data_IF_185551987329
#
_entry.id   IF_185551987329
#
_cell.length_a   1.000
_cell.length_b   1.000
_cell.length_c   1.000
_cell.angle_alpha   90.00
_cell.angle_beta   90.00
_cell.angle_gamma   90.00
#
_symmetry.space_group_name_H-M   'P 1'
#
loop_
_entity.id
_entity.type
_entity.pdbx_description
1 polymer ?
#
# COMPACT_ATOMS: atom_id res chain seq x y z
N UNK A 1 29.54 29.54 -24.73
CA UNK A 1 27.99 29.27 -25.57
C UNK A 1 27.13 30.15 -24.28
N UNK A 2 26.44 30.99 -24.38
CA UNK A 2 25.67 32.22 -23.35
C UNK A 2 24.28 31.10 -23.21
N UNK A 3 23.77 30.53 -21.86
CA UNK A 3 22.88 29.58 -21.95
C UNK A 3 21.70 31.53 -21.94
N UNK A 4 20.83 31.13 -22.67
CA UNK A 4 19.41 32.45 -22.73
C UNK A 4 19.49 32.49 -21.21
N UNK A 5 19.47 33.75 -20.39
CA UNK A 5 19.05 34.10 -19.16
C UNK A 5 17.81 34.33 -18.67
N UNK A 6 16.93 33.99 -20.17
CA UNK A 6 15.36 34.28 -20.05
C UNK A 6 14.59 33.01 -19.42
N UNK A 7 14.47 33.04 -17.86
CA UNK A 7 13.73 32.29 -17.12
C UNK A 7 12.45 32.41 -17.20
N UNK A 8 11.78 33.42 -17.99
CA UNK A 8 10.18 33.83 -18.21
C UNK A 8 9.41 32.94 -19.09
N UNK A 9 10.37 31.90 -19.58
CA UNK A 9 9.54 30.51 -20.20
C UNK A 9 8.85 31.40 -21.82
N UNK A 10 8.37 30.72 -22.39
CA UNK A 10 7.93 31.21 -23.82
C UNK A 10 6.22 30.58 -24.20
N UNK A 11 5.59 31.39 -24.56
CA UNK A 11 4.15 31.23 -25.46
C UNK A 11 4.51 30.73 -27.08
N UNK A 12 4.25 29.71 -27.49
CA UNK A 12 4.12 29.46 -28.91
C UNK A 12 2.46 28.79 -29.53
N UNK A 13 2.42 28.95 -30.71
CA UNK A 13 1.32 27.97 -31.28
C UNK A 13 1.81 26.97 -32.12
N UNK A 14 1.20 25.59 -32.43
CA UNK A 14 1.86 24.86 -32.86
C UNK A 14 1.09 25.07 -34.68
N UNK A 15 1.52 24.99 -35.71
CA UNK A 15 1.21 24.82 -37.28
C UNK A 15 -0.14 24.25 -37.04
N UNK A 16 -1.22 24.67 -37.16
CA UNK A 16 -2.56 24.42 -37.26
C UNK A 16 -3.38 24.50 -35.42
N UNK A 17 -2.39 24.70 -34.87
CA UNK A 17 -3.49 24.70 -33.58
C UNK A 17 -3.75 26.35 -33.49
N UNK A 18 -5.04 26.45 -32.93
CA UNK A 18 -5.93 27.24 -32.32
C UNK A 18 -5.32 28.02 -30.93
N UNK A 19 -4.63 27.09 -30.22
CA UNK A 19 -4.53 26.79 -28.50
C UNK A 19 -2.95 27.47 -28.67
N UNK A 20 -2.79 28.05 -27.50
CA UNK A 20 -1.18 28.28 -27.08
C UNK A 20 -0.81 27.13 -25.94
N UNK A 21 0.56 27.37 -26.45
CA UNK A 21 1.26 25.84 -25.99
C UNK A 21 2.42 26.59 -24.78
N UNK A 22 2.45 26.91 -23.73
CA UNK A 22 3.53 27.62 -22.47
C UNK A 22 4.69 26.41 -22.79
N UNK A 23 6.29 26.70 -22.65
CA UNK A 23 6.95 26.27 -22.36
C UNK A 23 7.52 27.00 -21.21
N UNK A 24 8.77 26.50 -20.31
CA UNK A 24 9.15 26.98 -19.08
C UNK A 24 10.20 25.98 -18.92
N UNK A 25 11.08 26.10 -17.86
CA UNK A 25 12.41 25.61 -16.89
C UNK A 25 11.48 25.46 -16.02
N UNK A 26 11.47 23.92 -15.53
CA UNK A 26 11.30 23.77 -13.68
C UNK A 26 12.67 24.23 -13.09
N UNK A 27 11.46 23.50 -11.51
CA UNK A 27 12.67 23.90 -10.31
C UNK A 27 14.49 23.22 -10.75
N UNK A 28 14.18 22.37 -11.22
CA UNK A 28 15.57 21.10 -11.64
C UNK A 28 16.00 21.26 -12.81
N UNK A 29 15.83 22.58 -13.42
CA UNK A 29 16.24 23.15 -14.50
C UNK A 29 16.06 22.25 -16.14
N UNK A 30 14.67 21.79 -16.23
CA UNK A 30 14.30 20.70 -17.43
C UNK A 30 13.50 21.39 -17.87
N UNK A 31 13.43 21.94 -19.46
CA UNK A 31 12.19 22.10 -19.77
C UNK A 31 10.67 21.45 -19.84
N UNK A 32 10.01 21.99 -19.34
CA UNK A 32 8.68 21.73 -19.50
C UNK A 32 7.68 22.06 -20.60
N UNK A 33 6.32 21.42 -20.91
CA UNK A 33 5.63 21.88 -22.29
C UNK A 33 4.30 22.00 -21.76
N UNK A 34 3.25 22.53 -21.81
CA UNK A 34 2.00 22.24 -21.61
C UNK A 34 0.95 22.88 -22.61
N UNK A 35 0.02 21.89 -23.21
CA UNK A 35 -1.09 22.64 -23.50
C UNK A 35 -1.71 23.72 -23.11
N UNK A 36 -1.82 24.76 -23.03
CA UNK A 36 -2.81 25.86 -22.12
C UNK A 36 -4.06 25.83 -22.58
N UNK A 37 -4.81 25.17 -23.38
CA UNK A 37 -6.23 24.65 -23.78
C UNK A 37 -7.05 26.02 -23.45
N UNK A 38 -6.28 27.56 -24.37
CA UNK A 38 -6.91 28.61 -24.40
C UNK A 38 -6.73 29.51 -25.79
N UNK A 39 -7.58 29.83 -26.26
CA UNK A 39 -7.24 30.58 -27.70
C UNK A 39 -6.60 31.73 -27.39
N UNK A 40 -7.14 31.96 -26.12
CA UNK A 40 -6.45 33.83 -25.79
C UNK A 40 -4.99 33.62 -25.32
N UNK A 41 -4.13 34.74 -25.47
CA UNK A 41 -2.71 34.84 -25.47
C UNK A 41 -2.84 35.29 -23.72
N UNK A 42 -3.77 36.13 -23.32
CA UNK A 42 -3.85 36.75 -22.18
C UNK A 42 -4.24 35.59 -21.11
N UNK A 43 -5.00 35.05 -21.29
CA UNK A 43 -5.30 33.42 -20.56
C UNK A 43 -3.99 32.90 -20.56
N UNK A 44 -3.35 32.57 -21.92
CA UNK A 44 -2.23 31.59 -22.24
C UNK A 44 -0.83 31.90 -20.90
N UNK A 45 -1.00 33.38 -20.79
CA UNK A 45 0.07 34.29 -20.99
C UNK A 45 0.37 34.10 -18.75
N UNK A 46 -0.82 34.21 -18.45
CA UNK A 46 -1.59 34.14 -16.98
C UNK A 46 -0.97 32.80 -16.05
N UNK A 47 -1.61 31.75 -17.43
CA UNK A 47 -1.29 29.84 -17.10
C UNK A 47 0.63 30.13 -16.93
N UNK A 48 0.82 30.67 -17.93
CA UNK A 48 2.77 30.45 -17.99
C UNK A 48 3.00 31.43 -16.75
N UNK A 49 2.75 32.54 -16.81
CA UNK A 49 3.09 33.32 -15.53
C UNK A 49 3.10 32.14 -13.82
N UNK A 50 1.67 31.77 -13.92
CA UNK A 50 1.80 30.70 -12.61
C UNK A 50 2.27 29.53 -12.63
N UNK A 51 2.84 28.98 -13.62
CA UNK A 51 4.01 28.03 -13.71
C UNK A 51 5.52 28.24 -13.69
N UNK A 52 5.61 29.45 -14.26
CA UNK A 52 7.06 29.84 -13.83
C UNK A 52 7.46 30.63 -12.47
N UNK A 53 5.98 31.17 -11.71
CA UNK A 53 6.16 31.53 -10.38
C UNK A 53 6.74 30.17 -9.71
N UNK A 54 5.55 29.40 -9.88
CA UNK A 54 5.76 27.79 -8.67
C UNK A 54 6.97 27.10 -8.94
N UNK A 55 7.54 27.28 -10.22
CA UNK A 55 8.71 26.81 -10.40
C UNK A 55 9.92 27.48 -9.78
N UNK A 56 9.63 29.10 -9.81
CA UNK A 56 10.25 29.92 -8.39
C UNK A 56 10.35 29.63 -7.45
N UNK A 57 8.99 29.42 -6.45
CA UNK A 57 8.68 29.13 -5.41
C UNK A 57 9.48 27.52 -4.90
N UNK A 58 9.66 26.23 -5.86
CA UNK A 58 10.04 25.10 -5.43
C UNK A 58 12.03 25.15 -5.52
N UNK A 59 11.91 26.79 -6.37
CA UNK A 59 13.71 26.85 -6.70
C UNK A 59 14.54 27.63 -5.40
N UNK A 60 13.17 27.77 -5.08
CA UNK A 60 13.71 28.72 -3.50
C UNK A 60 13.77 28.33 -2.24
N UNK A 61 12.70 26.80 -2.59
CA UNK A 61 12.69 25.79 -1.61
C UNK A 61 11.52 26.06 -0.61
N UNK A 62 10.42 27.62 -0.99
CA UNK A 62 9.43 27.64 -0.77
C UNK A 62 8.52 26.68 -0.53
N UNK A 63 8.23 26.03 -2.07
CA UNK A 63 7.60 24.74 -2.31
C UNK A 63 8.51 23.73 -2.18
N UNK A 64 7.80 23.01 -0.99
CA UNK A 64 8.89 21.96 -0.59
C UNK A 64 8.63 20.46 -1.55
N UNK A 65 9.89 20.58 -2.13
CA UNK A 65 10.19 19.35 -3.19
C UNK A 65 9.23 17.85 -2.49
N UNK A 66 9.41 18.15 -0.76
CA UNK A 66 9.21 16.35 -0.33
C UNK A 66 7.59 16.94 -0.24
N UNK A 67 6.88 17.95 0.17
CA UNK A 67 5.25 17.61 0.11
C UNK A 67 5.04 17.88 -1.54
N UNK A 68 5.78 18.36 -2.70
CA UNK A 68 5.12 17.75 -4.24
C UNK A 68 5.48 16.56 -4.41
N UNK A 69 6.10 16.04 -3.63
CA UNK A 69 6.62 14.33 -4.03
C UNK A 69 5.30 13.77 -3.38
N UNK A 70 4.91 14.07 -2.14
CA UNK A 70 4.10 13.41 -1.46
C UNK A 70 2.70 13.52 -2.24
N UNK A 71 2.13 14.94 -2.77
CA UNK A 71 1.13 15.06 -3.36
C UNK A 71 0.88 14.24 -4.63
N UNK A 72 2.15 14.10 -4.92
CA UNK A 72 1.76 13.16 -6.32
C UNK A 72 1.49 11.85 -6.07
N UNK A 73 2.12 11.13 -5.33
CA UNK A 73 2.59 10.10 -4.46
C UNK A 73 1.31 9.45 -4.07
N UNK A 74 0.63 10.25 -3.06
CA UNK A 74 -0.78 9.75 -2.75
C UNK A 74 -1.79 9.33 -3.43
N UNK A 75 -1.94 10.53 -4.60
CA UNK A 75 -2.49 9.97 -5.37
C UNK A 75 -2.50 9.34 -6.69
N UNK A 76 -1.45 8.45 -5.96
CA UNK A 76 -1.36 7.46 -7.17
C UNK A 76 -2.21 6.11 -6.57
N UNK A 77 -2.33 4.77 -7.32
CA UNK A 77 -2.93 3.70 -6.78
C UNK A 77 -2.68 3.15 -6.16
N UNK A 78 -2.97 2.53 -4.90
CA UNK A 78 -2.86 2.02 -4.24
C UNK A 78 -2.07 0.58 -4.89
N UNK A 79 -2.62 -0.06 -5.49
CA UNK A 79 -1.88 -1.05 -5.89
C UNK A 79 -0.46 -0.48 -6.41
N UNK A 80 -0.38 0.18 -6.86
CA UNK A 80 1.61 0.25 -6.96
C UNK A 80 1.93 0.66 -5.92
N UNK A 81 1.94 0.90 -4.87
CA UNK A 81 2.33 1.38 -3.79
C UNK A 81 2.45 -0.25 -3.21
N UNK A 82 1.48 -1.01 -3.03
CA UNK A 82 1.16 -2.72 -2.81
C UNK A 82 1.82 -3.44 -3.44
N UNK A 83 2.56 -3.26 -4.72
CA UNK A 83 3.15 -3.98 -5.64
C UNK A 83 4.91 -3.63 -5.16
N UNK A 84 5.46 -2.40 -5.24
CA UNK A 84 6.84 -2.29 -4.84
C UNK A 84 6.87 -2.74 -2.88
N UNK A 85 5.76 -2.88 -2.51
CA UNK A 85 5.84 -3.65 -0.69
C UNK A 85 6.31 -4.92 -1.14
N UNK A 86 5.82 -5.40 -1.96
CA UNK A 86 5.73 -7.25 -1.67
C UNK A 86 6.83 -6.92 -2.28
N UNK A 87 7.58 -7.13 -3.64
CA UNK A 87 8.91 -7.04 -4.15
C UNK A 87 9.56 -6.32 -3.03
N UNK A 88 9.71 -5.50 -2.21
CA UNK A 88 10.72 -5.24 -1.44
C UNK A 88 10.80 -6.28 -0.02
N UNK A 89 9.66 -6.76 -0.15
CA UNK A 89 9.52 -7.92 1.18
C UNK A 89 10.37 -9.63 0.28
N UNK A 90 9.61 -9.56 -0.88
CA UNK A 90 11.04 -10.07 -1.68
C UNK A 90 12.86 -10.20 -1.54
N UNK A 91 12.53 -8.91 -1.89
CA UNK A 91 14.62 -8.32 -1.79
C UNK A 91 15.27 -8.23 -0.20
N UNK A 92 14.52 -8.38 0.76
CA UNK A 92 14.51 -8.37 2.22
C UNK A 92 14.74 -10.28 2.53
N UNK A 93 14.21 -11.32 1.52
CA UNK A 93 14.24 -12.56 1.42
C UNK A 93 13.66 -13.16 2.63
N UNK A 94 11.86 -12.33 2.38
CA UNK A 94 11.40 -13.31 3.16
C UNK A 94 10.31 -14.12 2.53
N UNK A 95 10.88 -15.16 3.31
CA UNK A 95 10.33 -16.76 3.01
C UNK A 95 8.79 -16.70 2.09
N UNK A 96 8.48 -17.31 1.25
CA UNK A 96 7.44 -16.92 0.78
C UNK A 96 6.01 -16.94 0.94
N UNK A 97 5.96 -18.26 1.76
CA UNK A 97 4.53 -18.62 3.09
C UNK A 97 4.42 -17.54 3.55
N UNK A 98 5.50 -16.56 4.19
CA UNK A 98 5.18 -15.53 4.96
C UNK A 98 4.96 -14.49 4.20
N UNK A 99 5.80 -14.19 2.43
CA UNK A 99 5.04 -13.29 1.79
C UNK A 99 3.63 -13.16 1.81
N UNK A 100 3.40 -14.22 1.14
CA UNK A 100 1.83 -14.55 0.67
C UNK A 100 0.61 -14.73 2.08
N UNK A 101 1.08 -14.82 2.98
CA UNK A 101 0.28 -14.58 4.30
C UNK A 101 0.25 -13.35 4.53
N UNK A 102 1.26 -11.85 4.67
CA UNK A 102 1.26 -10.57 4.65
C UNK A 102 1.01 -10.12 3.56
N UNK A 103 0.86 -10.21 2.64
CA UNK A 103 0.66 -9.37 1.21
C UNK A 103 -1.11 -9.83 1.46
N UNK A 104 -1.23 -11.54 1.33
CA UNK A 104 -2.78 -11.31 1.60
C UNK A 104 -3.83 -10.74 2.41
N UNK A 105 -3.32 -10.99 3.66
CA UNK A 105 -4.28 -10.29 4.30
C UNK A 105 -4.26 -9.00 4.36
N UNK A 106 -2.90 -7.92 3.86
CA UNK A 106 -3.22 -6.48 3.71
C UNK A 106 -4.14 -6.38 2.58
N UNK A 107 -3.72 -7.01 1.54
CA UNK A 107 -4.57 -6.85 0.07
C UNK A 107 -6.05 -6.92 0.52
N UNK A 108 -6.45 -8.06 1.73
CA UNK A 108 -8.04 -8.28 2.05
C UNK A 108 -8.42 -7.13 2.56
N UNK A 109 -7.88 -6.72 3.25
CA UNK A 109 -7.94 -5.00 4.34
C UNK A 109 -8.20 -3.64 3.25
N UNK A 110 -7.29 -4.40 2.41
CA UNK A 110 -7.62 -2.71 1.32
C UNK A 110 -8.89 -2.83 0.31
N UNK A 111 -8.95 -4.31 0.18
CA UNK A 111 -10.31 -4.48 -0.77
C UNK A 111 -11.62 -4.17 -0.37
N UNK A 112 -11.74 -4.69 1.48
CA UNK A 112 -12.99 -4.79 1.58
C UNK A 112 -12.80 -3.43 2.44
N UNK A 113 -12.12 -2.27 2.44
CA UNK A 113 -12.25 -1.02 3.21
C UNK A 113 -12.34 -0.14 1.47
N UNK A 114 -11.99 -0.99 0.08
CA UNK A 114 -12.45 0.24 -1.06
C UNK A 114 -11.35 1.34 -1.14
N UNK A 115 -10.58 0.78 -0.53
CA UNK A 115 -8.97 2.06 -0.39
C UNK A 115 -8.43 1.63 -1.84
N UNK A 116 -8.78 3.02 -2.78
CA UNK A 116 -7.98 3.14 -3.75
C UNK A 116 -6.39 3.74 -4.19
N UNK A 117 -6.40 4.51 -3.37
CA UNK A 117 -5.01 5.44 -3.16
C UNK A 117 -4.67 5.52 -1.84
N UNK A 118 -3.19 5.78 -1.98
CA UNK A 118 -2.60 6.27 -0.09
C UNK A 118 -3.71 6.95 0.82
N UNK A 119 -3.91 8.50 -0.24
CA UNK A 119 -5.12 9.43 0.55
C UNK A 119 -6.33 9.03 1.17
N UNK A 120 -7.42 7.89 0.50
CA UNK A 120 -8.18 7.67 0.55
C UNK A 120 -7.97 7.19 2.45
N UNK A 121 -7.06 6.21 2.25
CA UNK A 121 -6.82 5.42 3.69
C UNK A 121 -7.92 6.22 4.89
N UNK A 122 -8.08 5.88 5.41
CA UNK A 122 -9.57 6.57 6.48
C UNK A 122 -9.73 5.67 7.46
N UNK A 123 -9.48 5.97 9.30
CA UNK A 123 -9.24 5.08 10.27
C UNK A 123 -11.24 4.73 10.56
N UNK A 124 -12.04 5.11 10.41
CA UNK A 124 -13.24 4.91 10.37
C UNK A 124 -14.28 3.34 9.75
N UNK A 125 -13.41 3.60 8.17
CA UNK A 125 -13.13 2.52 7.30
C UNK A 125 -12.96 1.52 7.70
N UNK A 126 -11.61 1.50 8.45
CA UNK A 126 -10.72 0.56 9.14
C UNK A 126 -11.33 0.07 10.69
N UNK A 127 -12.19 0.54 11.17
CA UNK A 127 -12.63 0.23 12.56
C UNK A 127 -14.07 -0.26 11.85
N UNK A 128 -15.12 -0.02 10.95
CA UNK A 128 -15.75 -0.42 9.83
C UNK A 128 -15.27 -2.34 9.54
N UNK A 129 -14.21 -2.12 9.17
CA UNK A 129 -13.89 -3.58 8.79
C UNK A 129 -13.44 -4.73 10.10
N UNK A 130 -13.20 -3.92 11.04
CA UNK A 130 -13.30 -4.56 12.49
C UNK A 130 -14.54 -4.86 13.01
N UNK A 131 -14.91 -4.34 13.12
CA UNK A 131 -16.65 -4.36 13.34
C UNK A 131 -17.08 -5.82 12.53
N UNK A 132 -17.27 -5.70 11.28
CA UNK A 132 -18.22 -6.49 10.48
C UNK A 132 -17.23 -7.89 10.24
N UNK A 133 -15.91 -8.14 11.59
CA UNK A 133 -15.58 -9.56 11.94
C UNK A 133 -16.44 -9.72 12.78
N UNK A 134 -16.09 -8.85 13.72
CA UNK A 134 -16.60 -9.25 15.37
C UNK A 134 -18.45 -9.47 15.39
N UNK A 135 -19.22 -8.70 14.49
CA UNK A 135 -20.95 -9.11 14.52
C UNK A 135 -20.97 -10.05 13.66
N UNK A 136 -20.18 -11.28 13.08
CA UNK A 136 -20.47 -12.55 12.25
C UNK A 136 -21.23 -13.47 13.30
N UNK A 137 -21.81 -13.92 12.88
CA UNK A 137 -22.68 -15.32 13.20
C UNK A 137 -21.43 -16.25 13.78
N UNK A 138 -20.38 -16.09 13.27
CA UNK A 138 -19.04 -16.99 13.99
C UNK A 138 -18.07 -15.57 13.94
N UNK A 139 -17.97 -15.00 15.00
CA UNK A 139 -17.08 -14.09 14.92
C UNK A 139 -15.18 -14.35 14.96
N UNK A 140 -14.69 -13.20 13.95
CA UNK A 140 -13.57 -13.56 13.77
C UNK A 140 -12.54 -13.35 14.88
N UNK A 141 -11.58 -14.60 15.49
CA UNK A 141 -10.83 -14.34 16.32
C UNK A 141 -10.16 -12.93 16.30
N UNK A 142 -10.02 -12.29 17.96
CA UNK A 142 -8.52 -11.16 17.69
C UNK A 142 -7.45 -11.34 16.87
N UNK A 143 -7.11 -12.33 17.31
CA UNK A 143 -5.21 -12.53 16.91
C UNK A 143 -5.14 -12.38 15.27
N UNK A 144 -6.61 -12.93 14.62
CA UNK A 144 -6.35 -13.23 13.13
C UNK A 144 -7.11 -11.65 12.55
N UNK A 145 -7.67 -11.41 13.33
CA UNK A 145 -7.96 -9.08 12.80
C UNK A 145 -6.46 -8.59 13.25
N UNK A 146 -6.11 -9.10 14.51
CA UNK A 146 -4.66 -8.32 14.65
C UNK A 146 -3.40 -8.88 13.36
N UNK A 147 -3.63 -9.74 13.05
CA UNK A 147 -3.08 -10.36 12.24
C UNK A 147 -3.06 -9.28 10.28
N UNK A 148 -4.38 -8.99 10.30
CA UNK A 148 -4.96 -8.17 9.23
C UNK A 148 -4.17 -6.26 9.19
N UNK A 149 -4.48 -5.93 10.36
CA UNK A 149 -3.87 -4.65 11.02
C UNK A 149 -2.48 -4.47 11.01
N UNK A 150 -1.81 -5.65 11.89
CA UNK A 150 -0.37 -5.77 11.45
C UNK A 150 0.55 -5.94 9.71
N UNK A 151 -0.16 -6.69 9.03
CA UNK A 151 -0.28 -6.42 7.79
C UNK A 151 0.01 -5.60 6.88
N UNK A 152 -1.77 -4.53 7.19
CA UNK A 152 -2.00 -3.46 6.50
C UNK A 152 -0.46 -2.70 7.08
N UNK A 153 -0.42 -2.00 8.49
CA UNK A 153 0.48 -1.50 8.75
C UNK A 153 2.00 -1.28 8.50
N UNK A 154 2.34 -3.06 8.12
CA UNK A 154 3.59 -2.98 7.47
C UNK A 154 3.91 -2.21 6.52
N UNK A 155 2.54 -2.67 5.63
CA UNK A 155 2.78 -1.79 4.49
C UNK A 155 2.34 -0.39 4.42
N UNK A 156 1.96 0.45 5.43
CA UNK A 156 2.36 2.09 5.71
C UNK A 156 2.93 2.49 6.06
N UNK A 157 3.94 1.62 6.84
CA UNK A 157 5.60 2.12 7.36
C UNK A 157 6.29 1.90 6.29
N UNK A 158 6.23 1.11 5.03
CA UNK A 158 7.16 1.00 3.90
C UNK A 158 6.92 2.25 3.26
N UNK A 159 5.60 2.54 3.08
CA UNK A 159 4.82 3.88 1.95
C UNK A 159 5.27 5.30 3.07
N UNK A 160 5.55 5.24 3.91
CA UNK A 160 6.10 6.34 4.83
C UNK A 160 7.52 6.47 4.56
N UNK A 161 8.23 5.45 4.74
CA UNK A 161 10.05 5.21 4.52
C UNK A 161 10.06 5.21 3.05
N UNK A 162 9.49 4.82 2.08
CA UNK A 162 9.45 4.97 0.97
C UNK A 162 9.08 6.35 0.28
N UNK A 163 8.97 7.26 1.62
CA UNK A 163 8.83 9.21 1.03
C UNK A 163 7.45 9.07 -0.11
N UNK A 164 6.10 7.82 0.39
CA UNK A 164 5.15 7.60 -0.61
C UNK A 164 4.30 8.50 0.15
N UNK A 165 4.23 8.62 1.46
CA UNK A 165 3.11 8.68 2.84
C UNK A 165 4.25 9.82 3.79
N UNK A 166 2.97 11.14 4.40
CA UNK A 166 3.73 11.76 5.30
C UNK A 166 4.22 11.21 6.57
N UNK A 167 2.95 10.55 7.11
CA UNK A 167 2.80 9.86 8.22
C UNK A 167 1.77 8.41 8.31
N UNK A 168 1.79 8.40 9.63
CA UNK A 168 0.57 6.92 9.30
C UNK A 168 -0.76 7.85 9.63
N UNK A 169 -1.83 6.88 8.86
CA UNK A 169 -3.42 7.84 8.65
C UNK A 169 -3.87 7.10 9.56
N UNK A 170 -3.54 6.15 10.34
CA UNK A 170 -4.08 5.05 11.24
C UNK A 170 -4.25 5.12 12.61
N UNK A 171 -3.10 6.15 13.34
CA UNK A 171 -2.51 6.07 14.29
C UNK A 171 -3.51 5.65 15.80
N UNK A 172 -4.73 6.11 15.39
CA UNK A 172 -5.50 5.80 16.73
C UNK A 172 -6.22 4.13 16.85
N UNK A 173 -5.71 3.62 15.27
CA UNK A 173 -6.28 2.15 15.74
C UNK A 173 -5.30 1.26 16.72
N UNK A 174 -5.82 0.94 17.36
CA UNK A 174 -5.19 -0.05 18.62
C UNK A 174 -5.27 -1.87 18.22
N UNK A 175 -4.76 -2.16 18.87
CA UNK A 175 -4.54 -4.02 18.55
C UNK A 175 -6.32 -4.36 19.41
N UNK A 176 -6.87 -5.35 18.42
CA UNK A 176 -8.29 -6.04 19.62
C UNK A 176 -7.56 -6.77 20.53
N UNK A 177 -8.22 -6.44 22.02
CA UNK A 177 -8.33 -7.23 23.20
C UNK A 177 -8.08 -8.46 22.96
N UNK A 178 -7.16 -9.72 22.82
CA UNK A 178 -7.40 -10.93 22.86
C UNK A 178 -7.97 -11.54 24.30
N UNK A 179 -9.38 -11.82 24.25
CA UNK A 179 -9.87 -12.03 25.58
C UNK A 179 -10.42 -13.73 25.46
N UNK A 180 -9.74 -14.52 26.18
CA UNK A 180 -10.19 -15.70 26.17
C UNK A 180 -9.13 -16.59 26.74
N UNK A 181 -9.11 -18.06 26.93
CA UNK A 181 -7.65 -18.70 26.69
C UNK A 181 -6.70 -19.38 26.29
N UNK A 182 -5.62 -18.51 26.21
CA UNK A 182 -4.82 -19.19 25.30
C UNK A 182 -4.69 -20.72 25.45
N UNK A 183 -4.88 -21.29 23.94
CA UNK A 183 -4.94 -23.00 23.95
C UNK A 183 -3.44 -23.34 24.72
N UNK A 184 -3.54 -23.83 25.72
CA UNK A 184 -2.55 -24.68 26.48
C UNK A 184 -2.09 -26.06 25.85
N UNK A 185 -1.13 -25.99 24.47
CA UNK A 185 -0.80 -26.79 24.04
C UNK A 185 -0.10 -27.77 25.20
N UNK A 186 -0.45 -29.23 25.17
CA UNK A 186 0.32 -30.28 26.58
C UNK A 186 0.38 -30.94 25.41
N UNK A 187 1.49 -32.15 26.03
CA UNK A 187 2.11 -33.39 24.94
C UNK A 187 0.53 -34.18 25.12
N UNK A 188 0.57 -34.95 24.53
CA UNK A 188 -0.80 -36.03 23.99
C UNK A 188 -0.12 -36.99 25.58
N UNK A 189 -1.63 -37.60 26.15
CA UNK A 189 -1.12 -38.63 27.34
C UNK A 189 -0.80 -40.10 26.24
N UNK A 190 -0.18 -41.36 26.69
CA UNK A 190 0.19 -42.36 26.10
C UNK A 190 -1.33 -43.07 25.56
N UNK A 191 -2.60 -43.01 26.89
CA UNK A 191 -4.34 -43.29 25.95
C UNK A 191 -4.69 -42.39 25.50
N UNK A 192 -3.96 -41.23 24.92
CA UNK A 192 -4.84 -40.69 23.67
C UNK A 192 -3.79 -40.53 22.26
N UNK A 193 -2.17 -40.99 22.97
CA UNK A 193 -1.60 -41.34 21.38
C UNK A 193 -2.27 -43.00 21.04
N UNK A 194 -2.59 -43.67 21.72
CA UNK A 194 -2.98 -45.35 21.62
C UNK A 194 -4.42 -44.83 20.98
N UNK A 195 -5.22 -44.40 21.12
CA UNK A 195 -6.28 -43.48 20.70
C UNK A 195 -6.58 -42.91 19.36
N UNK A 196 -5.41 -42.35 18.96
CA UNK A 196 -4.99 -41.10 17.90
C UNK A 196 -4.59 -42.55 16.81
N UNK A 197 -4.19 -43.75 17.28
CA UNK A 197 -3.07 -44.50 16.41
C UNK A 197 -4.16 -45.71 15.53
N UNK A 198 -5.07 -46.05 16.61
CA UNK A 198 -6.47 -46.79 16.57
C UNK A 198 -7.09 -45.81 15.42
N UNK A 199 -7.62 -44.86 15.67
CA UNK A 199 -8.33 -44.12 14.56
C UNK A 199 -7.53 -43.86 13.59
N UNK A 200 -6.32 -44.02 13.49
CA UNK A 200 -5.28 -43.50 12.41
C UNK A 200 -5.58 -44.74 11.50
N UNK A 201 -5.04 -45.91 11.94
CA UNK A 201 -5.01 -47.25 10.90
C UNK A 201 -6.35 -47.97 10.58
N UNK A 202 -7.30 -47.37 10.82
CA UNK A 202 -9.02 -47.29 9.80
C UNK A 202 -9.33 -46.30 9.15
N UNK A 203 -8.69 -45.24 9.14
CA UNK A 203 -8.56 -43.83 8.70
C UNK A 203 -8.33 -43.98 7.09
N UNK A 204 -9.43 -43.21 6.09
CA UNK A 204 -8.59 -43.38 4.65
C UNK A 204 -7.12 -42.37 4.67
N UNK A 205 -7.21 -42.93 2.77
CA UNK A 205 -5.61 -42.66 2.54
C UNK A 205 -5.69 -41.07 2.47
N UNK A 206 -4.17 -40.44 3.25
CA UNK A 206 -4.07 -38.89 3.50
C UNK A 206 -2.59 -38.95 3.27
N UNK A 207 -2.55 -37.56 2.43
CA UNK A 207 -1.27 -37.97 1.43
C UNK A 207 -0.49 -38.59 0.69
N UNK A 208 -1.49 -39.56 0.25
CA UNK A 208 -0.90 -40.92 -0.37
C UNK A 208 -0.20 -42.11 0.31
N UNK A 209 -0.73 -42.06 1.70
CA UNK A 209 -0.13 -43.25 2.86
C UNK A 209 -1.72 -43.60 3.39
N UNK A 210 -2.03 -44.99 3.56
CA UNK A 210 -3.03 -45.73 4.00
C UNK A 210 -3.06 -45.88 5.72
N UNK A 211 -4.01 -45.71 6.30
CA UNK A 211 -3.98 -45.57 7.73
C UNK A 211 -3.26 -46.24 8.29
N UNK A 212 -3.02 -47.57 8.18
CA UNK A 212 -1.53 -48.79 8.97
C UNK A 212 -0.29 -48.12 8.82
N UNK A 213 0.05 -47.71 7.15
CA UNK A 213 1.36 -47.16 7.43
C UNK A 213 1.74 -45.87 7.89
N UNK A 214 0.31 -45.02 7.83
CA UNK A 214 1.14 -43.86 8.45
C UNK A 214 0.84 -44.06 10.28
N UNK A 215 0.42 -45.31 11.09
CA UNK A 215 0.63 -45.35 12.10
C UNK A 215 2.54 -45.75 12.33
N UNK A 216 2.88 -46.63 11.70
CA UNK A 216 3.75 -47.12 11.50
C UNK A 216 4.94 -46.07 11.67
N UNK A 217 4.75 -44.92 10.85
CA UNK A 217 5.63 -43.24 10.91
C UNK A 217 5.82 -43.03 12.03
N UNK A 218 4.40 -43.15 13.13
CA UNK A 218 4.71 -42.09 13.98
C UNK A 218 4.84 -42.96 15.44
N UNK A 219 5.21 -44.47 15.00
CA UNK A 219 5.43 -45.36 16.23
C UNK A 219 6.82 -45.21 16.36
#
# INVERSE_FOLDING_TARGET
>A
MAKRANRRGSLYKRSGSKVWHASWYDADGKRRRLCTNTTDKAAAARILEAKVAQAALRREGVIDRTQDRLAIEGRRPIAACFEAWSQSLEAKGTGDKRRKMVTGRAARLIEECGFETLTDIDAAKVHDFIRRRQDRARPVAARTINGYLQSFRQMIRFAIVDGRLASDPIPGITAVKVIGQTRRRRPLTAEELDRLFAHTATAPTRRGLAGPDRVMVYR
#
